data_IF_246342643984
#
_entry.id   IF_246342643984
#
_cell.length_a   1.000
_cell.length_b   1.000
_cell.length_c   1.000
_cell.angle_alpha   90.00
_cell.angle_beta   90.00
_cell.angle_gamma   90.00
#
_symmetry.space_group_name_H-M   'P 1'
#
loop_
_entity.id
_entity.type
_entity.pdbx_description
1 polymer ?
#
# COMPACT_ATOMS: atom_id res chain seq x y z
N UNK A 1 -18.03 19.08 -2.25
CA UNK A 1 -18.35 17.67 -1.13
C UNK A 1 -19.86 17.32 -1.44
N UNK A 2 -20.72 17.63 -1.57
CA UNK A 2 -22.42 16.86 -1.60
C UNK A 2 -22.40 17.68 -3.12
N UNK A 3 -22.91 16.44 -4.18
CA UNK A 3 -23.23 16.61 -5.35
C UNK A 3 -22.29 17.23 -6.13
N UNK A 4 -20.84 17.18 -5.83
CA UNK A 4 -19.65 17.15 -6.66
C UNK A 4 -19.16 16.13 -7.15
N UNK A 5 -18.64 16.54 -8.55
CA UNK A 5 -17.37 14.90 -9.12
C UNK A 5 -16.09 15.74 -9.12
N UNK A 6 -14.82 15.47 -8.93
CA UNK A 6 -13.84 15.39 -8.08
C UNK A 6 -13.17 15.55 -9.94
N UNK A 7 -14.12 16.36 -10.89
CA UNK A 7 -13.47 16.03 -12.59
C UNK A 7 -13.53 14.70 -13.70
N UNK A 8 -13.00 14.56 -14.61
CA UNK A 8 -12.89 13.48 -15.60
C UNK A 8 -11.44 13.26 -15.32
N UNK A 9 -11.47 11.70 -14.77
CA UNK A 9 -9.87 11.43 -15.14
C UNK A 9 -9.43 10.57 -16.22
N UNK A 10 -8.77 10.58 -17.07
CA UNK A 10 -8.76 9.37 -17.99
C UNK A 10 -7.58 8.60 -17.52
N UNK A 11 -8.13 6.98 -17.33
CA UNK A 11 -7.08 6.65 -16.69
C UNK A 11 -6.45 5.14 -17.94
N UNK A 12 -5.32 4.98 -17.66
CA UNK A 12 -5.01 3.47 -18.36
C UNK A 12 -5.56 2.31 -17.63
N UNK A 13 -6.09 1.71 -18.57
CA UNK A 13 -7.05 0.03 -18.10
C UNK A 13 -5.84 -1.22 -18.29
N UNK A 14 -4.49 -0.98 -18.15
CA UNK A 14 -3.67 -2.16 -18.31
C UNK A 14 -3.76 -2.85 -19.70
N UNK A 15 -4.74 -2.75 -20.27
CA UNK A 15 -4.53 -3.58 -21.39
C UNK A 15 -3.45 -4.09 -22.11
N UNK A 16 -2.43 -3.04 -22.30
CA UNK A 16 -1.29 -3.17 -23.12
C UNK A 16 -0.50 -3.37 -21.70
N UNK A 17 0.12 -3.20 -21.05
CA UNK A 17 0.82 -3.37 -19.73
C UNK A 17 0.19 -3.37 -18.26
N UNK A 18 -0.11 -4.34 -17.67
CA UNK A 18 -0.76 -4.52 -16.32
C UNK A 18 -0.06 -3.66 -15.39
N UNK A 19 1.09 -3.11 -15.49
CA UNK A 19 2.22 -2.07 -14.65
C UNK A 19 1.69 -0.54 -14.98
N UNK A 20 0.88 -0.22 -15.77
CA UNK A 20 1.00 1.33 -16.31
C UNK A 20 -0.67 1.57 -16.29
N UNK A 21 -1.34 0.96 -14.80
CA UNK A 21 -3.00 1.35 -14.81
C UNK A 21 -2.91 2.76 -14.12
N UNK A 22 -3.62 3.48 -14.25
CA UNK A 22 -4.09 4.82 -14.05
C UNK A 22 -3.38 6.37 -13.90
N UNK A 23 -2.83 7.23 -15.26
CA UNK A 23 -2.38 8.01 -15.06
C UNK A 23 -2.46 9.91 -15.74
N UNK A 24 -2.37 10.59 -15.32
CA UNK A 24 -2.97 12.10 -15.61
C UNK A 24 -2.21 13.59 -15.40
N UNK A 25 -2.81 14.40 -16.04
CA UNK A 25 -1.39 15.57 -16.45
C UNK A 25 -2.20 17.28 -15.56
N UNK A 26 -1.63 17.94 -15.14
CA UNK A 26 -2.04 19.30 -14.48
C UNK A 26 -1.27 20.59 -14.47
N UNK A 27 -0.33 20.29 -13.12
CA UNK A 27 0.13 21.74 -12.54
C UNK A 27 1.60 22.54 -13.04
N UNK A 28 2.48 23.11 -12.53
CA UNK A 28 3.04 23.75 -13.09
C UNK A 28 4.88 23.32 -13.54
N UNK A 29 5.20 22.45 -12.62
CA UNK A 29 6.86 21.77 -13.00
C UNK A 29 6.63 20.77 -13.07
N UNK A 30 7.37 20.08 -14.29
CA UNK A 30 6.82 18.67 -14.96
C UNK A 30 6.66 17.75 -13.72
N UNK A 31 7.37 17.45 -12.79
CA UNK A 31 7.87 16.74 -11.46
C UNK A 31 6.55 16.94 -10.83
N UNK A 32 6.21 18.18 -10.68
CA UNK A 32 4.77 18.34 -9.68
C UNK A 32 3.38 18.13 -10.53
N UNK A 33 3.53 17.90 -12.07
CA UNK A 33 2.47 17.87 -12.85
C UNK A 33 2.23 16.56 -12.78
N UNK A 34 3.12 15.53 -12.60
CA UNK A 34 2.96 13.97 -12.91
C UNK A 34 1.97 13.63 -11.68
N UNK A 35 0.65 13.05 -11.92
CA UNK A 35 0.62 12.20 -11.34
C UNK A 35 1.14 10.55 -11.81
N UNK A 36 1.94 10.51 -10.45
CA UNK A 36 2.30 9.31 -10.25
C UNK A 36 1.69 8.06 -9.91
N UNK A 37 1.53 6.95 -9.86
CA UNK A 37 0.54 6.23 -9.32
C UNK A 37 -0.95 6.30 -9.97
N UNK A 38 -1.87 5.29 -8.77
CA UNK A 38 -2.75 5.14 -9.04
C UNK A 38 -4.13 6.53 -8.22
N UNK A 39 -4.78 6.60 -8.35
CA UNK A 39 -6.02 7.21 -7.30
C UNK A 39 -6.26 6.54 -5.61
N UNK A 40 -5.22 5.33 -5.48
CA UNK A 40 -4.96 5.20 -4.42
C UNK A 40 -6.15 3.75 -3.67
N UNK A 41 -6.49 3.77 -4.56
CA UNK A 41 -7.85 2.84 -4.65
C UNK A 41 -7.54 1.34 -4.90
N UNK A 42 -6.57 0.62 -5.38
CA UNK A 42 -5.60 -0.13 -6.27
C UNK A 42 -4.27 0.03 -6.92
N UNK A 43 -3.36 -0.96 -6.78
CA UNK A 43 -2.10 -0.99 -7.33
C UNK A 43 -2.24 -2.48 -7.81
N UNK A 44 -0.50 -2.00 -8.84
CA UNK A 44 0.02 -3.51 -9.67
C UNK A 44 -0.10 -4.38 -8.93
N UNK A 45 0.05 -5.60 -9.69
CA UNK A 45 -0.02 -7.05 -8.81
C UNK A 45 1.72 -7.33 -8.88
N UNK A 46 1.55 -8.40 -8.32
CA UNK A 46 3.55 -8.80 -8.05
C UNK A 46 4.26 -7.94 -7.41
N UNK A 47 4.04 -7.40 -6.46
CA UNK A 47 4.88 -6.79 -5.81
C UNK A 47 5.58 -7.20 -5.29
N UNK A 48 7.21 -6.18 -4.84
CA UNK A 48 8.53 -6.79 -3.90
C UNK A 48 8.39 -5.53 -2.96
N UNK A 49 9.35 -5.95 -1.59
CA UNK A 49 9.69 -4.96 -0.72
C UNK A 49 10.36 -4.07 -1.35
N UNK A 50 10.67 -3.76 -2.49
CA UNK A 50 11.85 -3.00 -3.09
C UNK A 50 10.58 -1.78 -3.48
N UNK A 51 9.32 -2.56 -4.17
CA UNK A 51 8.07 -1.54 -4.75
C UNK A 51 7.84 -0.63 -4.06
N UNK A 52 7.70 0.11 -4.32
CA UNK A 52 7.42 1.84 -3.88
C UNK A 52 5.48 1.87 -4.50
N UNK A 53 4.87 2.59 -3.40
CA UNK A 53 3.23 2.71 -3.59
C UNK A 53 2.72 4.18 -4.20
N UNK A 54 3.05 4.88 -5.41
CA UNK A 54 2.92 6.09 -5.90
C UNK A 54 1.03 5.98 -6.08
N UNK A 55 0.79 7.24 -5.55
CA UNK A 55 -0.96 7.35 -5.56
C UNK A 55 -0.71 8.85 -5.40
N UNK A 56 -2.05 9.50 -6.38
CA UNK A 56 -2.28 10.75 -6.07
C UNK A 56 -3.47 11.34 -5.54
N UNK A 57 -3.45 12.16 -4.32
CA UNK A 57 -4.06 12.39 -3.68
C UNK A 57 -5.08 14.01 -4.28
N UNK A 58 -6.00 13.95 -4.72
CA UNK A 58 -6.79 15.18 -4.95
C UNK A 58 -6.46 16.47 -3.87
N UNK A 59 -7.12 16.08 -2.36
CA UNK A 59 -7.15 16.68 -1.23
C UNK A 59 -5.46 17.30 -0.77
N UNK A 60 -4.87 16.74 -1.52
CA UNK A 60 -3.49 17.32 -1.36
C UNK A 60 -2.80 17.90 -1.88
N UNK A 61 -3.73 17.81 -3.08
CA UNK A 61 -3.38 18.43 -4.64
C UNK A 61 -1.85 18.01 -5.25
N UNK A 62 -0.81 17.02 -4.87
CA UNK A 62 0.15 16.48 -4.89
C UNK A 62 0.43 14.76 -5.21
N UNK A 63 0.85 13.92 -5.98
CA UNK A 63 1.87 12.55 -5.79
C UNK A 63 2.12 12.55 -4.58
N UNK A 64 1.90 11.58 -3.91
CA UNK A 64 2.40 10.44 -2.74
C UNK A 64 3.38 9.69 -2.78
N UNK A 65 4.13 9.24 -2.64
CA UNK A 65 4.56 7.61 -2.72
C UNK A 65 5.15 6.71 -1.33
N UNK A 66 4.37 6.03 -0.75
CA UNK A 66 4.82 5.14 0.35
C UNK A 66 5.75 4.23 0.30
N UNK A 67 6.22 4.38 1.25
CA UNK A 67 7.65 3.20 1.30
C UNK A 67 7.36 2.02 2.34
N UNK A 68 7.92 0.86 1.93
CA UNK A 68 7.64 -0.47 2.82
C UNK A 68 8.57 -0.33 3.97
N UNK A 69 7.33 -0.86 4.88
CA UNK A 69 7.55 -0.95 5.95
C UNK A 69 7.95 -2.44 6.56
N UNK A 70 6.96 -2.85 6.44
CA UNK A 70 7.15 -4.74 7.30
C UNK A 70 6.17 -5.19 6.33
N UNK A 71 6.50 -6.63 6.76
CA UNK A 71 5.80 -7.76 6.39
C UNK A 71 4.67 -7.77 7.73
N UNK A 72 2.69 -8.38 7.10
CA UNK A 72 2.13 -8.72 8.27
C UNK A 72 1.05 -9.74 7.45
N UNK A 73 -0.02 -9.93 8.03
CA UNK A 73 -0.54 -10.67 8.07
C UNK A 73 -2.56 -10.28 8.41
N UNK A 74 -3.20 -10.69 7.89
CA UNK A 74 -4.64 -10.31 8.15
C UNK A 74 -5.27 -11.70 8.13
N UNK A 75 -6.22 -12.39 8.83
CA UNK A 75 -7.04 -13.59 8.85
C UNK A 75 -6.50 -14.44 8.10
N UNK A 76 -4.93 -14.40 7.88
CA UNK A 76 -3.67 -15.72 7.43
C UNK A 76 -3.44 -14.90 5.54
N UNK A 77 -4.25 -14.08 5.56
CA UNK A 77 -3.91 -13.22 4.00
C UNK A 77 -2.54 -12.56 4.77
N UNK A 78 -1.43 -12.81 3.66
CA UNK A 78 -0.31 -11.93 3.67
C UNK A 78 -0.68 -11.11 3.31
N UNK A 79 -0.12 -9.44 3.83
CA UNK A 79 0.25 -8.32 3.64
C UNK A 79 1.14 -7.42 3.29
N UNK A 80 1.67 -6.34 2.85
CA UNK A 80 2.99 -5.97 3.30
C UNK A 80 2.19 -4.29 3.82
N UNK A 81 3.10 -3.54 5.17
CA UNK A 81 2.47 -2.34 5.43
C UNK A 81 3.91 -0.83 4.66
N UNK A 82 2.62 -0.49 3.87
CA UNK A 82 3.20 0.13 3.04
C UNK A 82 3.00 1.82 4.36
N UNK A 83 4.00 3.10 4.53
CA UNK A 83 3.80 3.94 5.51
C UNK A 83 4.24 5.56 4.50
N UNK A 84 3.87 6.64 5.30
CA UNK A 84 4.64 7.80 4.88
C UNK A 84 5.90 7.78 5.07
N UNK A 85 6.51 8.43 4.18
CA UNK A 85 8.64 8.26 4.68
C UNK A 85 8.29 9.66 4.85
N UNK A 86 9.20 10.27 5.87
CA UNK A 86 9.54 11.14 6.82
C UNK A 86 9.90 12.62 5.57
N UNK A 87 10.60 11.90 4.10
CA UNK A 87 10.45 12.81 3.44
C UNK A 87 9.28 13.14 2.65
N UNK A 88 7.92 12.77 2.96
CA UNK A 88 6.86 13.48 2.16
C UNK A 88 6.18 14.67 2.69
N UNK A 89 6.37 15.20 3.95
CA UNK A 89 6.15 16.39 4.21
C UNK A 89 7.41 17.52 4.89
N UNK A 90 8.60 16.75 4.55
CA UNK A 90 9.47 17.29 4.88
C UNK A 90 9.72 18.20 3.73
N UNK A 91 10.62 19.75 4.43
CA UNK A 91 11.09 21.00 4.05
C UNK A 91 11.73 21.08 2.58
N UNK A 92 11.33 21.76 1.54
CA UNK A 92 11.63 21.76 0.40
C UNK A 92 13.07 22.35 0.23
N UNK A 93 13.93 22.85 1.19
CA UNK A 93 15.32 22.76 1.48
C UNK A 93 16.29 21.71 1.91
N UNK A 94 15.37 20.73 2.47
CA UNK A 94 15.97 19.46 3.04
C UNK A 94 15.19 18.28 2.18
N UNK A 95 14.14 18.40 1.10
CA UNK A 95 14.10 17.38 0.17
C UNK A 95 13.82 18.39 -1.12
N UNK A 96 14.44 18.86 -1.88
CA UNK A 96 14.09 19.35 -3.04
C UNK A 96 12.79 19.17 -4.19
N UNK A 97 12.25 18.13 -4.20
CA UNK A 97 10.76 17.86 -4.93
C UNK A 97 9.99 18.50 -3.88
N UNK A 98 9.86 18.99 -2.64
CA UNK A 98 8.91 19.34 -1.61
C UNK A 98 9.00 21.39 -1.92
N UNK A 99 9.80 21.47 -2.81
CA UNK A 99 9.94 23.25 -3.00
C UNK A 99 9.23 23.86 -3.79
N UNK A 100 8.67 23.43 -4.68
CA UNK A 100 7.19 23.55 -5.40
C UNK A 100 6.06 23.60 -4.68
N UNK A 101 5.84 23.31 -4.07
CA UNK A 101 4.63 23.66 -2.96
C UNK A 101 4.60 24.63 -2.23
N UNK A 102 3.93 25.85 -2.73
CA UNK A 102 3.57 27.14 -1.99
C UNK A 102 2.35 27.39 -1.56
N UNK A 103 2.10 27.06 -0.62
CA UNK A 103 0.32 27.38 0.15
C UNK A 103 0.31 28.33 1.31
N UNK A 104 -0.39 28.52 1.65
CA UNK A 104 -0.42 28.87 2.90
C UNK A 104 -1.29 28.75 3.62
N UNK A 105 -1.70 27.49 3.39
CA UNK A 105 -2.18 26.32 3.78
C UNK A 105 -1.35 24.75 3.63
N UNK A 106 -0.81 24.24 5.04
CA UNK A 106 0.41 23.15 4.99
C UNK A 106 -0.19 21.89 5.49
N UNK A 107 0.03 20.84 4.60
CA UNK A 107 -0.68 19.38 5.03
C UNK A 107 0.45 18.79 6.09
N UNK A 108 0.08 18.27 6.70
CA UNK A 108 1.17 17.48 7.58
C UNK A 108 0.46 15.86 7.94
N UNK A 109 0.92 15.44 9.20
CA UNK A 109 0.48 14.52 9.92
C UNK A 109 -0.35 15.01 10.83
N UNK A 110 -1.30 13.59 11.63
CA UNK A 110 -1.85 14.55 12.76
C UNK A 110 -0.75 14.98 13.54
N UNK A 111 -0.85 15.82 14.89
CA UNK A 111 -0.48 16.12 15.65
C UNK A 111 1.31 16.41 15.45
N UNK A 112 1.63 16.51 14.45
CA UNK A 112 2.83 17.10 13.52
C UNK A 112 3.85 15.84 13.77
N UNK A 113 2.71 14.16 13.65
CA UNK A 113 4.00 13.29 13.46
C UNK A 113 4.89 13.27 12.30
N UNK A 114 6.58 12.87 12.61
CA UNK A 114 7.10 13.06 11.67
C UNK A 114 7.72 14.05 11.22
N UNK A 115 7.22 14.93 11.78
CA UNK A 115 7.40 16.50 11.27
C UNK A 115 8.89 17.08 12.51
N UNK A 116 9.14 18.31 11.88
CA UNK A 116 10.44 19.34 12.69
C UNK A 116 9.76 19.25 14.24
N UNK A 117 10.59 18.77 15.27
CA UNK A 117 10.48 18.86 16.61
C UNK A 117 9.77 20.32 17.17
N UNK A 118 10.26 21.67 16.64
CA UNK A 118 10.13 22.84 16.59
C UNK A 118 8.77 22.98 16.56
N UNK A 119 7.91 22.44 15.50
CA UNK A 119 6.36 22.81 15.33
C UNK A 119 5.38 22.36 16.94
N UNK A 120 6.43 21.36 17.90
CA UNK A 120 5.64 21.01 18.70
C UNK A 120 5.74 21.89 19.79
N UNK A 121 6.72 22.49 20.13
CA UNK A 121 6.86 23.91 20.83
C UNK A 121 5.93 25.08 20.84
N UNK A 122 5.76 25.57 19.68
CA UNK A 122 4.36 25.79 19.58
C UNK A 122 3.64 25.99 20.14
N UNK A 123 2.76 25.03 20.01
CA UNK A 123 1.40 24.49 20.57
C UNK A 123 1.45 23.50 21.23
N UNK A 124 0.77 24.10 22.34
CA UNK A 124 0.61 23.09 23.68
C UNK A 124 -0.37 21.93 23.43
N UNK A 125 -0.82 20.83 23.99
CA UNK A 125 -1.34 19.73 23.62
C UNK A 125 -1.13 19.03 22.55
N UNK A 126 -0.24 18.57 22.47
CA UNK A 126 0.03 17.59 20.71
C UNK A 126 1.03 16.69 21.42
N UNK A 127 0.80 15.41 20.93
CA UNK A 127 1.08 13.99 21.19
C UNK A 127 1.17 13.04 20.18
N UNK A 128 2.10 13.39 19.47
CA UNK A 128 2.41 12.67 18.41
C UNK A 128 2.66 10.92 18.45
N UNK A 129 2.10 9.92 18.38
CA UNK A 129 2.48 8.72 18.26
C UNK A 129 1.98 8.06 16.46
N UNK A 130 3.09 6.94 16.89
CA UNK A 130 2.62 6.13 15.41
C UNK A 130 1.24 5.89 15.11
N UNK A 131 0.87 5.15 16.12
CA UNK A 131 0.15 4.11 15.84
C UNK A 131 -1.61 4.97 15.83
N UNK A 132 -2.02 6.36 16.30
CA UNK A 132 -2.89 6.88 16.57
C UNK A 132 -2.47 8.15 15.02
N UNK A 133 -1.27 8.78 14.70
CA UNK A 133 -1.29 9.36 13.44
C UNK A 133 0.05 9.50 12.60
N UNK A 134 -0.19 8.13 12.41
CA UNK A 134 1.20 7.44 11.04
C UNK A 134 -0.18 6.78 10.26
N UNK A 135 0.07 7.51 8.68
CA UNK A 135 -0.44 6.93 7.73
C UNK A 135 -0.26 5.44 7.02
N UNK A 136 -0.57 4.68 6.52
CA UNK A 136 -1.06 3.11 6.52
C UNK A 136 -1.86 3.01 5.60
N UNK A 137 -0.97 1.77 4.23
CA UNK A 137 -1.95 0.93 3.84
C UNK A 137 -1.49 -0.05 3.46
N UNK A 138 -2.04 -1.55 3.96
CA UNK A 138 -1.67 -2.58 4.09
C UNK A 138 -2.00 -3.47 2.67
N UNK A 139 -1.46 -3.67 2.13
CA UNK A 139 -1.67 -4.46 0.72
C UNK A 139 -1.28 -6.11 0.08
N UNK A 140 -2.10 -6.47 -0.17
CA UNK A 140 -1.91 -8.04 -0.47
C UNK A 140 -1.01 -8.12 -1.56
N UNK A 141 0.36 -8.15 -1.58
CA UNK A 141 1.25 -8.27 -2.30
C UNK A 141 1.34 -8.95 -4.45
N UNK A 142 0.43 -9.93 -3.78
CA UNK A 142 -0.17 -10.67 -5.45
C UNK A 142 -0.98 -9.69 -5.76
N UNK A 143 -1.69 -9.60 -5.65
CA UNK A 143 -3.11 -8.70 -5.91
C UNK A 143 -3.26 -7.74 -6.39
N UNK A 144 -1.91 -6.48 -5.21
CA UNK A 144 -1.90 -4.92 -5.71
C UNK A 144 -3.54 -4.31 -4.91
N UNK A 145 -4.05 -5.55 -4.10
CA UNK A 145 -5.46 -5.21 -3.43
C UNK A 145 -5.08 -4.38 -2.13
N UNK A 146 -5.55 -3.27 -1.38
CA UNK A 146 -5.56 -2.84 -0.30
C UNK A 146 -6.31 -3.90 0.96
N UNK A 147 -6.24 -3.67 1.85
CA UNK A 147 -6.97 -5.03 3.02
C UNK A 147 -7.69 -3.94 4.19
N UNK A 148 -6.37 -3.00 4.44
CA UNK A 148 -6.39 -2.47 5.24
C UNK A 148 -6.23 -0.96 4.86
N UNK A 149 -6.47 0.26 5.55
CA UNK A 149 -6.06 1.52 4.70
C UNK A 149 -6.33 2.66 6.07
N UNK A 150 -5.83 3.70 6.60
CA UNK A 150 -5.46 4.58 7.27
C UNK A 150 -4.56 6.08 6.92
N UNK A 151 -5.74 6.56 6.31
CA UNK A 151 -5.17 7.88 5.71
C UNK A 151 -5.38 9.10 6.48
N UNK A 152 -4.58 9.49 7.09
CA UNK A 152 -4.34 10.48 8.11
C UNK A 152 -3.47 11.74 7.90
N UNK A 153 -4.46 13.16 7.96
CA UNK A 153 -3.77 13.92 7.03
C UNK A 153 -4.59 15.52 7.97
N UNK A 154 -3.25 16.31 8.26
CA UNK A 154 -4.19 17.50 9.34
C UNK A 154 -3.53 18.69 8.43
N UNK A 155 -4.56 19.42 8.39
CA UNK A 155 -4.69 21.17 7.75
C UNK A 155 -3.78 21.72 8.54
N UNK A 156 -2.84 23.12 8.24
CA UNK A 156 -2.71 23.88 9.22
C UNK A 156 -2.48 25.25 8.68
N UNK A 157 -2.61 26.20 9.23
CA UNK A 157 -2.28 27.50 8.59
C UNK A 157 -0.62 28.55 9.41
N UNK A 158 -0.40 28.62 8.14
CA UNK A 158 1.16 29.40 8.72
C UNK A 158 0.45 31.01 9.32
N UNK A 159 0.63 31.22 10.28
CA UNK A 159 0.40 32.59 11.11
C UNK A 159 1.57 33.44 11.30
N UNK A 160 1.44 34.78 10.52
CA UNK A 160 2.72 35.34 10.43
C UNK A 160 2.23 37.02 10.93
N UNK A 161 3.05 37.93 11.43
CA UNK A 161 2.40 39.09 11.43
C UNK A 161 2.21 39.88 9.93
N UNK A 162 1.74 40.36 9.50
CA UNK A 162 1.93 41.43 8.46
C UNK A 162 1.56 42.87 8.52
N UNK A 163 2.56 43.68 7.89
CA UNK A 163 2.73 45.05 8.16
C UNK A 163 1.30 45.56 7.52
N UNK A 164 0.31 46.36 8.18
CA UNK A 164 -0.35 46.86 8.22
C UNK A 164 -1.87 46.08 7.93
N UNK A 165 -1.72 45.49 8.55
CA UNK A 165 -3.48 44.59 9.49
C UNK A 165 -2.90 44.65 10.52
N UNK A 166 -3.47 45.15 11.70
CA UNK A 166 -3.87 45.40 12.76
C UNK A 166 -4.43 44.18 13.19
N UNK A 167 -5.25 42.92 13.33
CA UNK A 167 -5.74 42.19 13.37
C UNK A 167 -4.74 41.02 13.59
N UNK A 168 -3.41 41.37 12.83
CA UNK A 168 -2.72 40.17 13.08
C UNK A 168 -1.90 40.75 14.10
N UNK A 169 -1.50 41.87 14.53
CA UNK A 169 -1.47 42.25 15.77
C UNK A 169 0.44 42.03 16.25
N UNK A 170 0.80 41.17 17.40
CA UNK A 170 2.06 40.74 17.77
C UNK A 170 1.83 39.12 17.95
N UNK A 171 1.16 39.05 16.96
CA UNK A 171 1.15 37.28 16.82
C UNK A 171 2.40 36.23 16.05
N UNK A 172 2.44 35.26 16.88
CA UNK A 172 4.31 34.88 16.51
C UNK A 172 3.98 34.68 15.51
N UNK A 173 4.97 34.26 14.54
CA UNK A 173 5.15 33.29 13.40
C UNK A 173 4.97 32.53 13.78
N UNK A 174 4.26 31.00 13.33
CA UNK A 174 4.04 29.99 14.21
C UNK A 174 2.59 28.95 12.62
N UNK A 175 3.29 28.12 12.70
CA UNK A 175 2.16 26.60 11.81
C UNK A 175 1.00 26.32 12.53
N UNK A 176 -0.02 26.73 12.29
CA UNK A 176 -1.12 26.76 13.79
C UNK A 176 -1.84 25.15 12.89
N UNK A 177 -2.15 24.14 13.60
CA UNK A 177 -3.05 23.01 13.59
C UNK A 177 -4.28 23.31 13.39
N UNK A 178 -5.18 23.36 12.24
CA UNK A 178 -6.48 23.48 12.99
C UNK A 178 -7.61 22.26 12.51
N UNK A 179 -7.25 21.38 12.05
CA UNK A 179 -7.98 19.98 12.15
C UNK A 179 -7.41 19.03 11.40
N UNK A 180 -7.76 18.14 11.94
CA UNK A 180 -6.93 16.81 10.98
C UNK A 180 -8.45 15.69 11.33
N UNK A 181 -7.86 14.94 9.87
CA UNK A 181 -9.19 13.90 9.39
C UNK A 181 -8.74 12.30 9.17
N UNK A 182 -9.51 12.14 9.26
CA UNK A 182 -9.15 9.88 9.16
C UNK A 182 -9.60 9.39 7.72
N UNK A 183 -9.33 9.16 6.69
CA UNK A 183 -10.21 8.31 5.84
C UNK A 183 -9.56 6.82 6.30
N UNK A 184 -10.57 6.02 6.57
CA UNK A 184 -10.24 4.41 6.74
C UNK A 184 -11.03 3.49 5.91
N UNK A 185 -10.37 2.20 5.54
CA UNK A 185 -11.40 1.51 4.93
C UNK A 185 -10.50 0.41 5.31
N UNK A 186 -11.59 -0.96 5.57
CA UNK A 186 -10.86 -2.19 5.87
C UNK A 186 -11.70 -3.16 5.10
N UNK A 187 -11.15 -4.30 4.46
CA UNK A 187 -11.89 -5.59 4.04
C UNK A 187 -12.91 -6.41 5.38
N UNK A 188 -14.00 -6.28 5.07
CA UNK A 188 -14.65 -7.17 5.91
C UNK A 188 -15.43 -7.74 5.21
N UNK A 189 -16.58 -8.75 6.25
CA UNK A 189 -17.78 -9.62 5.49
C UNK A 189 -17.41 -10.53 4.41
N UNK A 190 -18.48 -10.68 3.77
CA UNK A 190 -18.58 -11.69 2.45
C UNK A 190 -17.64 -11.47 1.32
N UNK A 191 -16.94 -10.14 1.22
CA UNK A 191 -15.50 -9.98 0.13
C UNK A 191 -14.78 -10.39 0.94
N UNK A 192 -14.28 -10.18 2.63
CA UNK A 192 -12.89 -10.87 3.29
C UNK A 192 -13.38 -12.25 3.15
N UNK A 193 -14.39 -12.91 3.28
CA UNK A 193 -14.33 -14.87 3.26
C UNK A 193 -14.15 -14.76 1.79
N UNK A 194 -14.52 -14.49 0.42
CA UNK A 194 -14.00 -14.62 -0.37
C UNK A 194 -12.57 -14.41 -0.90
N UNK A 195 -12.22 -13.62 -0.76
CA UNK A 195 -10.53 -13.17 -0.49
C UNK A 195 -9.67 -14.39 0.50
N UNK A 196 -10.02 -14.92 1.93
CA UNK A 196 -9.65 -15.33 2.19
C UNK A 196 -9.72 -17.06 1.60
N UNK A 197 -11.14 -17.70 0.99
CA UNK A 197 -11.00 -18.59 0.44
C UNK A 197 -10.23 -19.07 -0.50
N UNK A 198 -9.89 -18.08 -1.66
CA UNK A 198 -9.42 -17.74 -3.15
C UNK A 198 -7.44 -17.49 -2.89
N UNK A 199 -7.26 -17.06 -1.85
CA UNK A 199 -6.24 -16.64 -1.46
C UNK A 199 -5.77 -17.64 -0.73
N UNK A 200 -6.27 -18.00 0.28
CA UNK A 200 -5.73 -18.92 1.72
C UNK A 200 -6.02 -20.31 1.23
N UNK A 201 -7.12 -20.72 1.24
CA UNK A 201 -7.72 -21.87 1.31
C UNK A 201 -7.60 -22.72 0.12
N UNK A 202 -8.37 -22.08 -0.94
CA UNK A 202 -8.12 -22.58 -2.56
C UNK A 202 -6.78 -23.08 -2.81
N UNK A 203 -5.18 -22.73 -2.60
CA UNK A 203 -3.92 -22.63 -3.23
C UNK A 203 -3.96 -23.98 -1.70
N UNK A 204 -4.05 -24.13 -0.40
CA UNK A 204 -3.37 -24.66 0.20
C UNK A 204 -4.50 -26.67 -0.08
N UNK A 205 -5.35 -26.32 -0.72
CA UNK A 205 -5.99 -27.33 -0.76
C UNK A 205 -5.32 -28.02 -2.00
N UNK A 206 -5.25 -27.61 -2.94
CA UNK A 206 -4.37 -27.70 -4.55
C UNK A 206 -2.43 -28.21 -4.06
N UNK A 207 -2.79 -27.94 -2.93
CA UNK A 207 -1.32 -28.18 -2.31
C UNK A 207 -1.56 -29.41 -2.11
N UNK A 208 -1.92 -29.67 -0.84
CA UNK A 208 -2.44 -30.98 -0.42
C UNK A 208 -3.19 -32.22 -1.08
N UNK A 209 -4.08 -31.62 -2.03
CA UNK A 209 -4.04 -32.85 -3.30
C UNK A 209 -2.97 -32.71 -4.51
N UNK A 210 -2.18 -31.57 -5.11
CA UNK A 210 -1.22 -32.56 -5.28
C UNK A 210 -0.17 -33.18 -4.92
N UNK A 211 -0.31 -33.30 -3.62
CA UNK A 211 1.07 -34.08 -2.91
C UNK A 211 0.07 -35.47 -2.54
N UNK A 212 -1.43 -35.69 -2.52
CA UNK A 212 -1.73 -37.00 -2.59
C UNK A 212 -1.75 -37.53 -3.64
N UNK A 213 -1.83 -36.92 -4.91
CA UNK A 213 -1.81 -37.49 -6.13
C UNK A 213 -0.22 -37.68 -6.71
N UNK A 214 0.87 -37.24 -6.21
CA UNK A 214 2.59 -37.69 -5.99
C UNK A 214 2.82 -39.27 -5.03
N UNK A 215 2.23 -38.78 -3.96
CA UNK A 215 1.75 -40.15 -2.91
C UNK A 215 1.36 -41.41 -3.80
N UNK A 216 0.23 -41.50 -4.62
CA UNK A 216 -0.58 -41.94 -4.65
C UNK A 216 0.12 -42.66 -6.15
N UNK A 217 1.32 -41.54 -7.19
CA UNK A 217 1.88 -42.05 -8.18
C UNK A 217 3.18 -42.54 -7.73
N UNK A 218 3.95 -42.45 -6.62
CA UNK A 218 4.63 -43.18 -6.14
C UNK A 218 4.03 -44.75 -5.82
N UNK A 219 2.88 -44.82 -5.22
CA UNK A 219 2.94 -46.41 -4.90
C UNK A 219 2.43 -47.07 -5.85
N UNK A 220 1.71 -46.65 -6.85
CA UNK A 220 1.54 -47.17 -8.28
C UNK A 220 3.11 -47.68 -8.52
N UNK A 221 3.95 -46.99 -9.05
CA UNK A 221 5.36 -46.94 -9.77
C UNK A 221 5.85 -48.39 -8.73
N UNK A 222 5.74 -48.28 -7.70
CA UNK A 222 7.08 -49.58 -6.58
C UNK A 222 5.83 -50.74 -6.60
N UNK A 223 4.32 -50.76 -6.81
CA UNK A 223 3.45 -52.06 -6.92
C UNK A 223 4.06 -52.43 -8.59
N UNK A 224 3.97 -51.20 -9.56
CA UNK A 224 4.52 -52.05 -10.88
C UNK A 224 6.03 -52.45 -10.89
N UNK A 225 6.45 -51.90 -10.08
CA UNK A 225 8.63 -52.74 -9.99
C UNK A 225 8.38 -53.42 -9.15
N UNK A 226 7.61 -54.03 -7.95
CA UNK A 226 7.56 -54.85 -7.65
C UNK A 226 6.57 -56.34 -8.20
N UNK A 227 5.97 -55.94 -9.43
CA UNK A 227 5.32 -57.09 -10.29
C UNK A 227 6.13 -57.38 -11.04
N UNK A 228 7.07 -56.69 -11.53
CA UNK A 228 8.00 -56.78 -12.67
C UNK A 228 9.40 -57.46 -12.19
N UNK A 229 9.56 -57.25 -10.60
CA UNK A 229 10.84 -57.62 -10.54
C UNK A 229 9.89 -59.65 -9.74
N UNK A 230 9.38 -59.71 -9.71
CA UNK A 230 8.31 -60.52 -9.61
C UNK A 230 7.92 -61.55 -10.65
N UNK A 231 7.58 -61.13 -11.94
CA UNK A 231 7.34 -61.42 -12.92
C UNK A 231 8.63 -62.30 -13.82
N UNK A 232 10.08 -61.27 -13.36
CA UNK A 232 11.05 -61.41 -13.88
C UNK A 232 11.90 -62.78 -13.23
N UNK A 233 11.71 -62.76 -11.38
CA UNK A 233 11.73 -63.61 -10.78
C UNK A 233 11.19 -65.53 -11.26
N UNK A 234 10.12 -65.48 -11.56
CA UNK A 234 9.05 -67.06 -12.28
C UNK A 234 9.32 -67.10 -13.50
N UNK A 235 9.97 -65.83 -14.32
CA UNK A 235 10.51 -66.55 -15.72
C UNK A 235 12.39 -66.82 -15.69
N UNK A 236 12.78 -66.78 -15.23
CA UNK A 236 14.07 -67.43 -14.69
C UNK A 236 14.09 -69.12 -14.48
N UNK A 237 13.30 -68.82 -13.25
CA UNK A 237 12.89 -70.19 -12.80
C UNK A 237 11.85 -71.18 -13.44
N UNK A 238 11.19 -70.56 -14.67
CA UNK A 238 10.82 -71.38 -15.66
C UNK A 238 11.64 -72.14 -16.93
N UNK A 239 12.23 -70.80 -17.15
CA UNK A 239 13.21 -70.83 -18.02
C UNK A 239 14.48 -71.83 -17.64
N UNK A 240 14.94 -72.19 -16.46
CA UNK A 240 16.12 -73.81 -15.96
C UNK A 240 15.65 -74.88 -15.62
N UNK A 241 14.52 -75.13 -15.86
CA UNK A 241 13.58 -76.10 -15.99
C UNK A 241 13.07 -77.13 -17.34
N UNK A 242 13.96 -76.12 -18.39
CA UNK A 242 13.88 -77.11 -19.81
C UNK A 242 15.27 -77.01 -20.12
#
# INVERSE_FOLDING_TARGET
FNNSNTGLFTIFTGRDDIRKIHQLNYWKTPQCNMINGTAGQMWAPFMTRESTLPFYSPDACRSMELVYQRDGKMQGIPLYRYVAPKTLFANGTDYAPNAGFYSPVFISHPHFYNADPVLLDYVQGLNPTEEEHGLFIDIHPMTGVPLNVSIRLQLNLFMKTVSGITETGKIADVVMPMIWFEERGYIDGPILASFHTNLVVLPAVMEFMQYGFIALGVATIIIASLMHHKFKVTLKLTGTLL
#
